data_IF_252002226619
#
_entry.id   IF_252002226619
#
_cell.length_a   1.000
_cell.length_b   1.000
_cell.length_c   1.000
_cell.angle_alpha   90.00
_cell.angle_beta   90.00
_cell.angle_gamma   90.00
#
_symmetry.space_group_name_H-M   'P 1'
#
loop_
_entity.id
_entity.type
_entity.pdbx_description
1 polymer ?
#
# COMPACT_ATOMS: atom_id res chain seq x y z
N UNK A 1 8.57 10.89 -8.98
CA UNK A 1 7.68 10.49 -10.20
C UNK A 1 6.66 9.67 -9.19
N UNK A 2 5.42 9.32 -9.54
CA UNK A 2 4.65 8.59 -8.65
C UNK A 2 4.63 7.03 -9.44
N UNK A 3 4.43 6.30 -8.35
CA UNK A 3 4.82 4.75 -8.89
C UNK A 3 3.24 4.19 -9.68
N UNK A 4 2.93 4.36 -11.11
CA UNK A 4 1.70 4.03 -11.81
C UNK A 4 1.71 2.37 -12.01
N UNK A 5 0.64 1.90 -10.83
CA UNK A 5 0.38 0.81 -11.15
C UNK A 5 -1.12 1.00 -12.04
N UNK A 6 -1.06 0.24 -13.35
CA UNK A 6 -1.59 0.51 -14.29
C UNK A 6 -3.16 0.45 -14.41
N UNK A 7 -3.94 1.04 -15.29
CA UNK A 7 -5.06 1.04 -15.46
C UNK A 7 -5.53 -0.64 -14.67
N UNK A 8 -7.10 -0.90 -14.03
CA UNK A 8 -7.42 -2.24 -13.49
C UNK A 8 -8.75 -1.64 -13.88
N UNK A 9 -9.94 -2.86 -13.72
CA UNK A 9 -11.39 -2.89 -14.07
C UNK A 9 -11.63 -3.20 -12.30
N UNK A 10 -10.85 -3.42 -11.33
CA UNK A 10 -11.30 -4.09 -10.10
C UNK A 10 -10.11 -3.86 -9.27
N UNK A 11 -10.30 -3.45 -7.85
CA UNK A 11 -8.70 -3.72 -7.04
C UNK A 11 -10.14 -3.80 -5.98
N UNK A 12 -9.18 -4.97 -5.12
CA UNK A 12 -10.01 -5.25 -3.56
C UNK A 12 -8.62 -5.66 -2.66
N UNK A 13 -9.26 -4.44 -1.82
CA UNK A 13 -8.33 -4.66 -0.29
C UNK A 13 -8.58 -5.62 0.49
N UNK A 14 -7.30 -6.41 0.80
CA UNK A 14 -7.65 -8.15 0.95
C UNK A 14 -7.06 -7.99 2.59
N UNK A 15 -6.23 -7.07 2.70
CA UNK A 15 -5.12 -6.88 4.15
C UNK A 15 -4.91 -5.46 4.28
N UNK A 16 -4.76 -5.51 5.47
CA UNK A 16 -4.33 -3.70 6.09
C UNK A 16 -3.48 -3.82 7.09
N UNK A 17 -2.21 -3.42 7.74
CA UNK A 17 -1.27 -3.23 8.74
C UNK A 17 -1.25 -1.99 8.93
N UNK A 18 -1.12 -1.65 9.87
CA UNK A 18 -0.44 0.03 10.38
C UNK A 18 0.77 0.14 11.10
N UNK A 19 1.27 1.04 11.14
CA UNK A 19 2.71 1.23 12.04
C UNK A 19 2.77 2.82 11.89
N UNK A 20 2.79 3.14 12.89
CA UNK A 20 2.86 4.96 13.91
C UNK A 20 4.50 4.57 13.44
N UNK A 21 4.80 6.33 13.13
CA UNK A 21 6.38 6.92 12.94
C UNK A 21 5.56 8.41 13.12
N UNK A 22 6.49 9.40 12.52
CA UNK A 22 6.13 10.43 12.21
C UNK A 22 5.23 10.80 11.51
N UNK A 23 3.76 10.06 11.37
CA UNK A 23 2.93 9.81 10.56
C UNK A 23 2.42 8.54 10.65
N UNK A 24 1.72 7.95 9.80
CA UNK A 24 1.34 6.85 9.90
C UNK A 24 2.05 6.28 8.27
N UNK A 25 2.72 4.87 8.22
CA UNK A 25 2.61 3.87 7.63
C UNK A 25 1.19 2.75 7.02
N UNK A 26 0.62 3.21 6.02
CA UNK A 26 -0.41 1.94 6.06
C UNK A 26 0.29 0.58 5.08
N UNK A 27 0.29 -0.62 5.37
CA UNK A 27 0.34 -1.40 4.23
C UNK A 27 -0.61 -2.00 4.09
N UNK A 28 -0.56 -2.22 2.55
CA UNK A 28 -1.96 -2.79 1.84
C UNK A 28 -1.75 -3.77 1.00
N UNK A 29 -2.35 -4.93 1.14
CA UNK A 29 -2.14 -6.07 0.22
C UNK A 29 -3.69 -5.63 -0.96
N UNK A 30 -3.73 -5.43 -2.14
CA UNK A 30 -4.29 -5.17 -3.03
C UNK A 30 -4.34 -6.51 -4.21
N UNK A 31 -5.20 -6.93 -4.06
CA UNK A 31 -6.36 -8.49 -5.26
C UNK A 31 -6.23 -7.66 -6.49
N UNK A 32 -5.47 -7.28 -7.47
CA UNK A 32 -6.28 -7.02 -8.90
C UNK A 32 -5.95 -8.63 -9.91
N UNK A 33 -7.23 -8.67 -10.76
CA UNK A 33 -7.18 -9.89 -11.16
C UNK A 33 -6.90 -11.52 -10.23
N UNK A 34 -5.78 -12.19 -10.72
CA UNK A 34 -5.55 -12.86 -10.17
C UNK A 34 -4.11 -12.29 -9.23
N UNK A 35 -3.48 -11.46 -9.42
CA UNK A 35 -2.35 -10.95 -8.64
C UNK A 35 -2.76 -10.04 -7.43
N UNK A 36 -1.65 -10.09 -6.56
CA UNK A 36 -1.63 -9.39 -5.46
C UNK A 36 -1.02 -7.90 -5.97
N UNK A 37 -0.73 -6.80 -5.41
CA UNK A 37 0.17 -5.86 -4.79
C UNK A 37 0.27 -5.65 -3.11
N UNK A 38 1.53 -5.57 -2.89
CA UNK A 38 1.81 -5.38 -1.56
C UNK A 38 2.73 -3.19 -1.93
N UNK A 39 1.63 -2.32 -1.57
CA UNK A 39 1.66 -1.18 -1.12
C UNK A 39 1.77 -0.83 -0.34
N UNK A 40 2.86 0.60 0.09
CA UNK A 40 3.24 1.18 1.62
C UNK A 40 2.78 2.63 1.32
N UNK A 41 1.56 3.00 1.94
CA UNK A 41 1.51 4.43 2.36
C UNK A 41 1.66 5.21 3.03
N UNK A 42 1.75 6.53 2.78
CA UNK A 42 2.62 6.60 4.14
C UNK A 42 1.44 8.40 4.50
N UNK A 43 1.20 8.45 5.50
CA UNK A 43 0.33 9.41 5.87
C UNK A 43 1.18 10.82 6.97
N UNK A 44 1.18 11.72 6.24
CA UNK A 44 1.28 12.77 7.18
C UNK A 44 0.89 12.86 8.61
N UNK A 45 1.72 13.53 9.96
CA UNK A 45 1.07 14.11 10.62
C UNK A 45 -0.26 14.96 10.37
N UNK A 46 -1.36 15.19 11.22
CA UNK A 46 -2.49 16.04 11.50
C UNK A 46 -2.05 17.60 11.07
N UNK A 47 -1.23 18.10 11.63
CA UNK A 47 -0.42 19.52 11.85
C UNK A 47 0.12 19.48 10.24
N UNK A 48 0.01 18.59 9.67
CA UNK A 48 0.90 18.67 8.42
C UNK A 48 -0.37 17.91 6.98
N UNK A 49 -1.45 18.04 7.33
CA UNK A 49 -2.51 18.03 6.16
C UNK A 49 -2.79 16.75 5.86
N UNK A 50 -2.17 15.49 7.27
CA UNK A 50 -2.60 14.80 6.38
C UNK A 50 -2.26 13.95 5.07
N UNK A 51 -1.60 14.20 4.52
CA UNK A 51 -1.63 14.14 2.78
C UNK A 51 -1.10 12.93 3.09
N UNK A 52 -1.09 12.20 2.09
CA UNK A 52 -0.99 10.58 1.71
C UNK A 52 -0.06 10.19 0.09
N UNK A 53 0.84 9.26 0.93
CA UNK A 53 1.61 9.34 -0.74
C UNK A 53 1.67 8.28 -0.85
N UNK A 54 2.05 7.13 -1.65
CA UNK A 54 2.63 6.16 -2.15
C UNK A 54 3.82 6.20 -2.15
N UNK A 55 4.65 5.58 -0.89
CA UNK A 55 5.52 5.41 -0.71
C UNK A 55 6.83 4.44 -1.25
N UNK A 56 6.13 3.43 -1.71
CA UNK A 56 6.27 1.81 -2.49
C UNK A 56 4.96 0.87 -2.82
N UNK A 57 5.25 -0.04 -3.98
CA UNK A 57 4.68 -1.05 -4.36
C UNK A 57 5.30 -1.91 -4.89
N UNK A 58 4.95 -3.24 -4.08
CA UNK A 58 5.83 -4.92 -4.43
C UNK A 58 4.51 -5.14 -5.73
N UNK A 59 5.00 -5.18 -6.75
CA UNK A 59 3.90 -5.80 -8.06
C UNK A 59 4.00 -7.86 -7.80
N UNK A 60 3.12 -7.90 -8.33
CA UNK A 60 3.15 -9.66 -8.72
C UNK A 60 3.42 -10.60 -7.55
N UNK A 61 2.60 -10.10 -7.04
CA UNK A 61 2.65 -11.17 -5.35
C UNK A 61 1.53 -12.16 -5.52
N UNK A 62 1.79 -12.97 -4.88
CA UNK A 62 1.22 -14.39 -5.10
C UNK A 62 -0.28 -13.86 -3.58
N UNK A 63 -1.37 -13.83 -3.55
CA UNK A 63 -2.45 -14.41 -2.67
C UNK A 63 -2.03 -14.57 -1.02
N UNK A 64 -1.09 -15.76 -1.30
CA UNK A 64 -0.61 -16.50 0.02
C UNK A 64 0.54 -15.83 0.51
N UNK A 65 1.07 -14.72 0.03
CA UNK A 65 2.31 -13.91 0.05
C UNK A 65 2.16 -13.18 1.38
N UNK A 66 2.72 -13.33 2.21
CA UNK A 66 2.78 -12.22 3.46
C UNK A 66 3.05 -10.98 3.28
N UNK A 67 1.88 -10.11 3.82
CA UNK A 67 1.73 -8.83 4.00
C UNK A 67 3.15 -8.57 4.69
N UNK A 68 4.27 -8.03 3.93
CA UNK A 68 5.33 -7.42 4.85
C UNK A 68 5.49 -6.04 4.46
N UNK A 69 5.73 -5.50 6.51
CA UNK A 69 5.79 -4.40 6.98
C UNK A 69 7.18 -4.79 7.06
N UNK A 70 8.15 -3.42 6.27
CA UNK A 70 9.06 -3.24 6.73
C UNK A 70 9.40 -1.99 6.26
N UNK A 71 10.26 -1.34 6.93
CA UNK A 71 10.18 0.52 7.05
C UNK A 71 11.75 0.92 6.19
#
# INVERSE_FOLDING_TARGET
>A
MGQHVGPFESCEVVQIATQVVSGINYFVKVKVGENCHHVRIYETLPHAGNLMSIHSVQKDKHHDDRLILVV
#
